data_IF_135297626724
#
_entry.id   IF_135297626724
#
_cell.length_a   1.000
_cell.length_b   1.000
_cell.length_c   1.000
_cell.angle_alpha   90.00
_cell.angle_beta   90.00
_cell.angle_gamma   90.00
#
_symmetry.space_group_name_H-M   'P 1'
#
loop_
_entity.id
_entity.type
_entity.pdbx_description
1 polymer ?
#
# COMPACT_ATOMS: atom_id res chain seq x y z
N UNK A 1 14.51 -4.52 5.15
CA UNK A 1 15.63 -5.63 5.67
C UNK A 1 15.22 -6.75 5.20
N UNK A 2 16.12 -7.92 5.98
CA UNK A 2 16.20 -9.66 5.23
C UNK A 2 14.41 -9.54 5.75
N UNK A 3 13.74 -9.42 6.86
CA UNK A 3 12.29 -9.98 6.67
C UNK A 3 11.16 -9.19 6.63
N UNK A 4 11.41 -7.57 6.22
CA UNK A 4 10.70 -6.69 5.79
C UNK A 4 11.44 -6.20 5.09
N UNK A 5 9.19 -5.62 3.98
CA UNK A 5 10.04 -4.48 3.55
C UNK A 5 9.26 -3.16 4.57
N UNK A 6 10.13 -1.85 4.65
CA UNK A 6 9.22 -0.88 5.37
C UNK A 6 8.76 0.17 4.86
N UNK A 7 7.84 0.77 5.26
CA UNK A 7 7.29 1.67 4.85
C UNK A 7 6.92 3.06 5.85
N UNK A 8 7.20 4.45 5.82
CA UNK A 8 6.88 5.53 6.40
C UNK A 8 6.48 6.39 5.45
N UNK A 9 5.46 7.11 6.05
CA UNK A 9 5.10 7.73 5.46
C UNK A 9 4.20 9.05 6.77
N UNK A 10 4.88 10.41 6.06
CA UNK A 10 4.07 11.58 6.79
C UNK A 10 3.01 12.37 5.41
N UNK A 11 1.83 12.10 5.65
CA UNK A 11 0.36 12.47 5.31
C UNK A 11 0.02 13.45 5.65
N UNK A 12 -0.32 14.67 4.45
CA UNK A 12 -1.11 15.81 5.04
C UNK A 12 -2.46 15.60 4.47
N UNK A 13 -3.27 15.96 5.54
CA UNK A 13 -4.89 15.39 5.23
C UNK A 13 -5.63 16.09 6.63
N UNK A 14 -6.35 17.29 6.05
CA UNK A 14 -7.48 17.60 6.67
C UNK A 14 -8.50 16.96 7.60
N UNK A 15 -8.54 15.85 7.79
CA UNK A 15 -9.75 14.88 8.36
C UNK A 15 -8.53 13.51 8.54
N UNK A 16 -8.00 13.37 8.79
CA UNK A 16 -7.39 12.11 9.22
C UNK A 16 -7.95 11.22 9.92
N UNK A 17 -7.24 9.71 9.50
CA UNK A 17 -7.68 8.65 9.99
C UNK A 17 -9.12 8.44 9.66
N UNK A 18 -10.00 8.88 9.41
CA UNK A 18 -11.41 8.54 8.91
C UNK A 18 -11.54 7.11 7.73
N UNK A 19 -11.35 6.13 8.71
CA UNK A 19 -11.71 5.04 8.03
C UNK A 19 -12.70 3.60 9.00
N UNK A 20 -13.84 3.76 8.80
CA UNK A 20 -14.53 2.82 9.37
C UNK A 20 -15.30 1.87 9.02
N UNK A 21 -14.51 1.45 7.95
CA UNK A 21 -14.69 0.34 6.65
C UNK A 21 -13.99 -0.94 7.16
N UNK A 22 -14.56 -2.45 6.76
CA UNK A 22 -14.02 -3.35 7.64
C UNK A 22 -13.93 -4.41 6.21
N UNK A 23 -12.81 -5.04 6.07
CA UNK A 23 -12.97 -5.99 5.12
C UNK A 23 -12.37 -6.05 4.13
N UNK A 24 -12.84 -6.49 2.50
CA UNK A 24 -12.38 -5.54 1.59
C UNK A 24 -11.91 -4.95 1.03
N UNK A 25 -13.21 -3.72 1.52
CA UNK A 25 -13.60 -2.58 1.13
C UNK A 25 -12.34 -1.38 1.51
N UNK A 26 -11.71 -1.72 2.55
CA UNK A 26 -11.03 -0.36 3.47
C UNK A 26 -10.70 0.65 2.65
N UNK A 27 -10.19 0.40 1.21
CA UNK A 27 -9.55 1.11 0.15
C UNK A 27 -10.85 2.61 -0.08
N UNK A 28 -11.90 2.41 0.48
CA UNK A 28 -13.07 3.22 0.04
C UNK A 28 -12.90 4.68 1.46
N UNK A 29 -11.78 4.62 1.56
CA UNK A 29 -11.87 5.65 2.88
C UNK A 29 -10.43 5.68 3.13
N UNK A 30 -9.68 6.72 4.01
CA UNK A 30 -8.41 7.09 4.11
C UNK A 30 -7.76 5.82 4.30
N UNK A 31 -6.73 5.34 3.63
CA UNK A 31 -5.94 4.49 3.25
C UNK A 31 -4.80 4.61 2.82
N UNK A 32 -3.69 3.77 2.82
CA UNK A 32 -2.23 3.77 2.11
C UNK A 32 -2.39 2.18 1.17
N UNK A 33 -2.60 2.32 0.12
CA UNK A 33 -2.44 1.38 -0.82
C UNK A 33 -0.33 1.17 -1.43
N UNK A 34 -0.42 0.28 -1.03
CA UNK A 34 1.45 -0.24 -1.71
C UNK A 34 1.03 -1.59 -2.69
N UNK A 35 1.87 -0.92 -3.91
CA UNK A 35 1.76 -2.15 -5.41
C UNK A 35 2.88 -2.18 -5.15
N UNK A 36 3.10 -3.87 -5.48
CA UNK A 36 4.89 -4.07 -6.06
C UNK A 36 4.78 -5.25 -6.46
N UNK A 37 5.72 -5.63 -7.29
CA UNK A 37 6.28 -6.81 -7.92
C UNK A 37 7.88 -7.25 -8.02
N UNK A 38 8.39 -8.33 -8.15
CA UNK A 38 9.14 -8.90 -8.29
C UNK A 38 9.97 -8.38 -9.80
N UNK A 39 9.44 -8.34 -10.69
CA UNK A 39 9.96 -7.97 -11.46
C UNK A 39 9.31 -6.44 -12.06
N UNK A 40 10.70 -6.18 -12.79
CA UNK A 40 10.21 -4.81 -13.94
C UNK A 40 9.90 -5.09 -15.48
N UNK A 41 8.36 -4.40 -15.52
CA UNK A 41 8.02 -4.66 -16.54
C UNK A 41 8.49 -3.52 -17.38
N UNK A 42 9.15 -4.30 -18.34
CA UNK A 42 9.35 -3.77 -20.06
C UNK A 42 8.71 -3.51 -21.12
N UNK A 43 8.04 -3.68 -21.00
CA UNK A 43 6.48 -3.54 -21.88
C UNK A 43 5.21 -3.68 -21.43
N UNK A 44 3.98 -2.89 -21.88
CA UNK A 44 2.64 -2.83 -21.07
C UNK A 44 1.75 -3.86 -21.27
N UNK A 45 1.52 -4.36 -20.38
CA UNK A 45 0.55 -5.82 -20.57
C UNK A 45 -0.81 -5.72 -20.53
N UNK A 46 -1.19 -4.54 -20.21
CA UNK A 46 -2.63 -3.98 -19.66
C UNK A 46 -2.97 -4.57 -18.61
N UNK A 47 -2.48 -5.10 -17.63
CA UNK A 47 -3.29 -5.64 -16.44
C UNK A 47 -1.99 -6.52 -15.34
N UNK A 48 -2.23 -6.72 -14.48
CA UNK A 48 -1.56 -7.49 -13.20
C UNK A 48 -1.37 -8.72 -13.39
N UNK A 49 0.30 -8.77 -13.17
CA UNK A 49 0.32 -10.44 -13.46
C UNK A 49 0.42 -11.41 -11.82
N UNK A 50 0.21 -12.48 -12.39
CA UNK A 50 0.14 -13.38 -10.33
C UNK A 50 1.56 -12.97 -9.60
N UNK A 51 2.40 -12.46 -10.23
CA UNK A 51 3.15 -12.23 -8.86
C UNK A 51 2.96 -10.46 -8.62
N UNK A 52 2.02 -9.72 -9.03
CA UNK A 52 2.02 -8.79 -8.62
C UNK A 52 1.09 -8.79 -7.10
N UNK A 53 1.35 -7.50 -6.40
CA UNK A 53 0.83 -7.80 -5.07
C UNK A 53 0.09 -6.22 -4.65
N UNK A 54 -0.41 -6.46 -3.67
CA UNK A 54 -1.22 -5.14 -3.97
C UNK A 54 -1.78 -5.22 -2.23
N UNK A 55 -1.33 -4.33 -1.17
CA UNK A 55 -1.50 -4.32 0.44
C UNK A 55 -1.88 -3.13 0.46
N UNK A 56 -3.64 -3.19 1.52
CA UNK A 56 -3.95 -1.66 1.42
C UNK A 56 -4.13 -1.73 2.92
N UNK A 57 -3.84 -0.92 3.62
CA UNK A 57 -3.89 0.10 5.20
C UNK A 57 -4.72 0.37 5.15
N UNK A 58 -5.48 0.61 6.22
CA UNK A 58 -7.18 1.42 6.78
C UNK A 58 -6.03 2.43 7.44
N UNK A 59 -6.13 3.62 7.37
CA UNK A 59 -5.87 4.62 8.50
C UNK A 59 -6.96 4.99 9.16
N UNK A 60 -6.68 4.39 10.36
CA UNK A 60 -7.53 4.70 11.56
C UNK A 60 -6.73 4.29 13.36
N UNK A 61 -7.30 4.91 14.01
CA UNK A 61 -6.34 4.77 15.27
C UNK A 61 -5.99 3.06 15.88
N UNK A 62 -6.91 2.44 15.31
CA UNK A 62 -6.76 0.72 15.65
C UNK A 62 -5.63 -0.06 15.14
N UNK A 63 -4.92 1.14 13.56
CA UNK A 63 -4.08 0.28 13.16
C UNK A 63 -3.93 -1.48 12.77
N UNK A 64 -5.74 -1.54 12.36
CA UNK A 64 -5.70 -3.54 12.48
C UNK A 64 -6.34 -3.94 11.03
N UNK A 65 -6.51 -2.35 9.75
CA UNK A 65 -6.98 -2.44 8.51
C UNK A 65 -6.06 -3.24 7.68
N UNK A 66 -5.65 -4.40 7.35
CA UNK A 66 -4.94 -4.97 6.39
C UNK A 66 -5.55 -5.74 5.84
N UNK A 67 -5.57 -5.84 4.15
CA UNK A 67 -5.81 -6.58 2.69
C UNK A 67 -4.77 -6.52 2.08
N UNK A 68 -4.58 -7.89 1.62
CA UNK A 68 -4.17 -8.39 0.72
C UNK A 68 -4.90 -8.58 -0.89
N UNK A 69 -4.21 -7.95 -1.87
CA UNK A 69 -5.08 -8.36 -3.21
C UNK A 69 -4.17 -8.84 -4.33
N UNK A 70 -5.08 -9.47 -5.15
CA UNK A 70 -4.13 -10.12 -6.34
C UNK A 70 -3.21 -11.37 -5.45
N UNK A 71 -3.61 -12.03 -4.88
CA UNK A 71 -2.96 -13.05 -4.02
C UNK A 71 -4.33 -14.35 -4.48
N UNK A 72 -3.38 -15.88 -4.01
CA UNK A 72 -4.21 -16.88 -3.91
C UNK A 72 -5.33 -16.38 -3.09
N UNK A 73 -6.65 -17.30 -3.27
CA UNK A 73 -7.55 -17.43 -2.57
C UNK A 73 -7.37 -17.90 -0.80
N UNK A 74 -8.08 -16.93 0.09
CA UNK A 74 -7.48 -17.33 1.38
C UNK A 74 -6.37 -16.77 2.08
N UNK A 75 -5.89 -15.90 1.01
CA UNK A 75 -4.07 -16.03 1.55
C UNK A 75 -4.98 -14.83 2.47
N UNK A 76 -3.79 -14.52 3.92
CA UNK A 76 -3.99 -13.43 4.61
C UNK A 76 -2.20 -12.74 4.56
N UNK A 77 -2.31 -11.63 5.45
CA UNK A 77 -1.35 -10.77 5.04
C UNK A 77 -0.70 -10.78 6.81
N UNK A 78 -0.33 -12.21 6.55
CA UNK A 78 0.07 -12.59 8.25
C UNK A 78 1.27 -12.22 8.55
N UNK A 79 1.41 -11.35 9.63
CA UNK A 79 2.49 -10.33 9.95
C UNK A 79 2.63 -9.12 10.06
N UNK A 80 2.06 -8.61 8.91
CA UNK A 80 2.20 -7.61 8.37
C UNK A 80 1.74 -6.44 9.46
N UNK A 81 1.91 -4.91 9.96
CA UNK A 81 2.25 -4.49 11.26
C UNK A 81 2.18 -2.95 10.68
N UNK A 82 1.45 -1.94 11.43
CA UNK A 82 1.62 -1.01 10.93
C UNK A 82 0.99 -0.43 12.26
N UNK A 83 2.02 1.04 12.53
CA UNK A 83 1.30 1.61 13.57
C UNK A 83 1.03 3.51 12.73
N UNK A 84 -0.05 4.36 13.09
CA UNK A 84 -0.22 5.06 12.97
C UNK A 84 -0.77 6.24 13.91
N UNK A 85 -0.59 7.65 13.73
CA UNK A 85 -0.84 8.63 14.55
C UNK A 85 -1.02 9.82 13.72
N UNK A 86 -2.07 10.68 14.12
CA UNK A 86 -2.68 11.57 13.85
C UNK A 86 -1.87 13.15 14.29
N UNK A 87 -1.13 14.08 13.69
CA UNK A 87 -0.21 14.79 13.66
C UNK A 87 -1.49 15.65 15.25
N UNK A 88 -0.62 16.40 16.24
CA UNK A 88 -1.64 17.05 17.22
C UNK A 88 -2.33 18.22 16.71
N UNK A 89 -1.69 18.80 15.29
CA UNK A 89 -2.39 19.65 15.21
C UNK A 89 -3.45 20.01 13.88
N UNK A 90 -3.81 18.40 13.77
CA UNK A 90 -4.70 17.64 13.08
C UNK A 90 -4.66 17.75 11.58
N UNK A 91 -3.02 18.01 11.03
CA UNK A 91 -3.38 18.75 9.78
C UNK A 91 -2.76 17.37 9.00
N UNK A 92 -3.00 16.25 9.37
CA UNK A 92 -2.63 15.22 9.10
C UNK A 92 -2.25 14.04 9.58
N UNK A 93 -1.59 12.81 9.39
CA UNK A 93 -0.91 11.67 10.24
C UNK A 93 0.27 11.30 9.48
N UNK A 94 1.02 10.37 10.22
CA UNK A 94 2.04 9.66 10.15
C UNK A 94 2.09 8.41 10.17
N UNK A 95 2.44 7.43 9.70
CA UNK A 95 2.85 5.41 9.82
C UNK A 95 3.16 5.15 9.26
N UNK A 96 4.07 4.06 9.91
CA UNK A 96 5.14 3.07 10.08
C UNK A 96 4.37 1.43 9.55
N UNK A 97 5.04 0.95 8.40
CA UNK A 97 4.69 -0.16 8.19
C UNK A 97 5.76 -1.10 8.05
N UNK A 98 5.65 -2.61 8.40
CA UNK A 98 6.29 -3.29 8.10
C UNK A 98 5.71 -4.80 8.25
N UNK A 99 6.20 -4.56 6.39
CA UNK A 99 5.80 -5.61 5.68
C UNK A 99 6.40 -6.85 5.34
N UNK A 100 5.76 -8.35 5.58
CA UNK A 100 6.92 -9.35 5.56
C UNK A 100 7.38 -9.61 4.01
N UNK A 101 8.44 -9.75 3.42
CA UNK A 101 8.44 -10.31 2.23
C UNK A 101 8.09 -11.59 2.19
N UNK A 102 7.75 -12.53 2.87
CA UNK A 102 6.96 -13.61 2.38
C UNK A 102 5.29 -13.46 1.94
N UNK A 103 4.50 -11.92 2.52
CA UNK A 103 3.61 -11.53 2.41
C UNK A 103 3.47 -11.37 0.79
N UNK A 104 4.31 -10.47 0.36
CA UNK A 104 4.47 -10.06 -0.85
C UNK A 104 5.35 -11.14 -2.07
N UNK A 105 5.78 -12.23 -1.58
CA UNK A 105 6.10 -13.05 -2.55
C UNK A 105 7.58 -13.16 -2.79
N UNK A 106 8.37 -11.95 -2.64
CA UNK A 106 9.48 -11.34 -2.78
C UNK A 106 10.54 -11.87 -1.98
N UNK A 107 11.28 -12.44 -2.69
CA UNK A 107 13.39 -12.72 -1.61
C UNK A 107 13.65 -11.30 -1.62
N UNK A 108 13.95 -10.48 -0.72
CA UNK A 108 15.15 -9.67 -1.23
C UNK A 108 16.45 -10.03 -1.13
N UNK A 109 16.69 -9.16 -2.63
CA UNK A 109 18.48 -9.34 -2.95
C UNK A 109 18.85 -7.52 -2.86
N UNK A 110 19.89 -7.49 -2.21
CA UNK A 110 20.82 -6.67 -2.80
C UNK A 110 20.78 -6.31 -3.94
N UNK A 111 20.64 -4.82 -4.17
CA UNK A 111 20.22 -4.06 -5.73
C UNK A 111 19.30 -4.74 -6.59
N UNK A 112 18.63 -5.71 -6.26
CA UNK A 112 17.28 -5.91 -6.73
C UNK A 112 16.51 -4.47 -7.25
N UNK A 113 15.69 -4.43 -8.25
CA UNK A 113 15.16 -3.40 -8.77
C UNK A 113 13.65 -4.11 -8.88
N UNK A 114 12.62 -3.79 -8.52
CA UNK A 114 10.97 -4.26 -8.06
C UNK A 114 10.52 -3.18 -8.61
N UNK A 115 9.30 -3.27 -9.53
CA UNK A 115 8.07 -2.86 -9.76
C UNK A 115 7.47 -2.09 -8.71
N UNK A 116 7.28 -1.02 -8.53
CA UNK A 116 6.73 -0.23 -7.52
C UNK A 116 6.08 0.93 -7.40
N UNK A 117 5.04 0.92 -6.40
CA UNK A 117 3.82 2.59 -6.27
C UNK A 117 3.15 2.61 -5.21
N UNK A 118 2.92 3.42 -5.07
CA UNK A 118 2.33 4.10 -3.32
C UNK A 118 0.90 4.99 -4.16
N UNK A 119 -0.29 4.33 -3.33
CA UNK A 119 -1.29 5.37 -3.07
C UNK A 119 -1.70 5.61 -1.79
N UNK A 120 -2.57 6.99 -1.79
CA UNK A 120 -3.06 7.62 -0.80
C UNK A 120 -4.08 8.07 -0.88
N UNK A 121 -5.19 7.22 0.21
CA UNK A 121 -6.47 7.14 -0.88
C UNK A 121 -7.00 8.27 0.52
N UNK A 122 -7.54 9.43 0.55
CA UNK A 122 -8.06 10.69 1.30
C UNK A 122 -10.06 10.07 1.19
N UNK A 123 -10.19 10.36 2.33
CA UNK A 123 -11.59 10.44 2.41
C UNK A 123 -12.25 11.29 3.52
N UNK A 124 -12.55 12.52 3.08
CA UNK A 124 -13.36 13.16 4.11
C UNK A 124 -14.26 12.68 5.34
N UNK A 125 -14.95 11.71 4.83
CA UNK A 125 -15.83 11.17 5.78
C UNK A 125 -15.10 9.06 6.35
N UNK A 126 -15.71 8.88 7.40
CA UNK A 126 -15.42 7.44 7.54
C UNK A 126 -15.60 6.56 6.48
N UNK A 127 -16.40 6.57 5.32
CA UNK A 127 -16.67 5.26 4.68
C UNK A 127 -17.00 5.33 2.71
N UNK A 128 -15.98 7.09 3.04
CA UNK A 128 -16.03 7.35 1.57
C UNK A 128 -14.51 8.15 0.87
N UNK A 129 -14.08 7.23 -0.60
CA UNK A 129 -13.16 8.24 -0.67
C UNK A 129 -13.29 8.98 -1.54
N UNK A 130 -12.86 10.43 -1.32
CA UNK A 130 -12.92 11.44 -2.46
C UNK A 130 -11.74 11.43 -3.12
N UNK A 131 -10.65 11.21 -2.67
CA UNK A 131 -9.43 11.25 -4.10
C UNK A 131 -8.57 10.00 -3.35
N UNK A 132 -7.60 10.41 -4.53
CA UNK A 132 -6.45 8.98 -4.41
C UNK A 132 -5.30 9.76 -4.98
N UNK A 133 -4.14 9.74 -4.69
CA UNK A 133 -3.27 10.46 -5.26
C UNK A 133 -1.83 9.48 -4.97
N UNK A 134 -1.09 9.13 -6.28
CA UNK A 134 -0.08 7.95 -6.80
C UNK A 134 0.82 8.58 -6.55
N UNK A 135 2.40 7.81 -6.51
CA UNK A 135 3.36 8.42 -6.38
C UNK A 135 3.90 8.22 -7.27
N UNK A 136 3.66 7.27 -8.63
CA UNK A 136 4.38 7.05 -9.85
C UNK A 136 2.78 7.24 -11.07
N UNK A 137 1.85 5.91 -10.43
CA UNK A 137 1.33 5.41 -11.34
C UNK A 137 -0.02 5.83 -11.84
N UNK A 138 -1.29 5.53 -12.09
CA UNK A 138 -2.10 5.80 -12.11
C UNK A 138 -3.34 5.25 -11.08
N UNK A 139 -4.51 5.89 -11.64
CA UNK A 139 -5.93 5.43 -11.35
C UNK A 139 -5.73 3.92 -11.44
N UNK A 140 -5.29 3.35 -12.04
CA UNK A 140 -5.29 2.26 -12.45
C UNK A 140 -4.86 1.30 -12.04
N UNK A 141 -3.53 1.58 -10.97
CA UNK A 141 -3.05 0.66 -10.19
C UNK A 141 -3.26 -0.75 -9.82
N UNK A 142 -4.23 -0.73 -9.20
CA UNK A 142 -5.32 -1.85 -9.07
C UNK A 142 -5.57 -2.75 -9.75
N UNK A 143 -5.55 -2.72 -11.23
CA UNK A 143 -5.76 -3.47 -12.50
C UNK A 143 -4.66 -3.43 -12.85
N UNK A 144 -3.49 -2.54 -13.23
CA UNK A 144 -2.17 -2.79 -13.78
C UNK A 144 -1.29 -2.34 -13.57
N UNK A 145 -0.25 -3.16 -13.50
CA UNK A 145 0.51 -2.73 -13.33
C UNK A 145 2.15 -2.06 -13.97
N UNK A 146 1.32 -1.89 -14.97
CA UNK A 146 2.27 -1.24 -16.73
C UNK A 146 2.54 0.42 -16.26
N UNK A 147 2.28 1.09 -15.07
CA UNK A 147 2.41 2.60 -14.64
C UNK A 147 3.35 2.77 -13.62
N UNK A 148 3.33 1.32 -12.64
CA UNK A 148 4.42 1.68 -11.52
C UNK A 148 5.80 2.13 -11.71
N UNK A 149 6.45 2.83 -10.51
CA UNK A 149 7.94 3.08 -10.79
C UNK A 149 8.82 2.14 -10.44
N UNK A 150 10.00 2.59 -9.65
CA UNK A 150 10.68 1.10 -9.59
C UNK A 150 11.55 1.70 -8.47
N UNK A 151 11.53 0.36 -7.42
CA UNK A 151 12.41 0.55 -6.02
C UNK A 151 13.40 -0.16 -6.43
N UNK A 152 14.64 0.12 -6.24
CA UNK A 152 15.80 -0.46 -5.79
C UNK A 152 16.32 -0.71 -4.53
N UNK A 153 16.61 -2.17 -4.06
CA UNK A 153 16.88 -2.01 -2.70
C UNK A 153 18.29 -1.84 -2.82
N UNK A 154 18.84 -1.02 -1.67
CA UNK A 154 20.05 -0.58 -1.50
C UNK A 154 20.85 -0.76 -0.30
N UNK A 155 22.08 -0.75 0.55
CA UNK A 155 22.84 -0.93 1.43
C UNK A 155 22.77 -0.48 2.20
#
# INVERSE_FOLDING_TARGET
DDANLYLFADVTDPTPLQNSIEGANIWNADAIEIFISPEIKLSPSGGLRFSDRHIILAMREAADGVVLRNAPEGRKPEGVKYAVSARPDGTGYQVEAAIPWSVVDITPAMEAELSFDLAIDDGETPRRRERQSMWNGSRQNSTSSDNWGRLRLIQ
#
